data_IF_789122936650
#
_entry.id   IF_789122936650
#
_cell.length_a   1.000
_cell.length_b   1.000
_cell.length_c   1.000
_cell.angle_alpha   90.00
_cell.angle_beta   90.00
_cell.angle_gamma   90.00
#
_symmetry.space_group_name_H-M   'P 1'
#
loop_
_entity.id
_entity.type
_entity.pdbx_description
1 polymer ?
#
# COMPACT_ATOMS: atom_id res chain seq x y z
N UNK A 1 7.67 -10.68 3.07
CA UNK A 1 7.91 -8.80 3.28
C UNK A 1 8.36 -8.58 4.14
N UNK A 2 8.87 -8.06 5.54
CA UNK A 2 8.45 -7.57 6.69
C UNK A 2 8.72 -6.22 6.54
N UNK A 3 8.41 -5.33 7.91
CA UNK A 3 8.68 -3.77 8.27
C UNK A 3 9.70 -3.78 9.25
N UNK A 4 11.12 -2.78 9.21
CA UNK A 4 12.24 -2.94 9.96
C UNK A 4 11.64 -1.61 11.18
N UNK A 5 10.43 -1.46 10.57
CA UNK A 5 9.97 -0.46 11.96
C UNK A 5 8.67 -0.77 12.40
N UNK A 6 7.83 0.41 12.82
CA UNK A 6 6.37 0.36 13.12
C UNK A 6 5.59 0.81 12.27
N UNK A 7 5.10 0.54 11.39
CA UNK A 7 4.46 1.08 10.69
C UNK A 7 2.84 0.92 11.03
N UNK A 8 1.86 2.05 10.82
CA UNK A 8 0.43 1.83 10.80
C UNK A 8 -0.17 0.76 9.92
N UNK A 9 -1.09 0.92 10.49
CA UNK A 9 -2.26 -0.38 10.04
C UNK A 9 -3.20 0.05 8.57
N UNK A 10 -3.08 1.37 8.41
CA UNK A 10 -3.23 2.63 6.94
C UNK A 10 -2.41 2.31 6.08
N UNK A 11 -1.06 2.57 6.42
CA UNK A 11 -0.11 2.52 5.47
C UNK A 11 0.43 0.92 5.02
N UNK A 12 0.09 -0.12 6.19
CA UNK A 12 0.19 -1.01 5.86
C UNK A 12 -0.89 -2.10 4.60
N UNK A 13 -2.11 -1.46 4.96
CA UNK A 13 -3.29 -1.76 4.40
C UNK A 13 -3.05 -1.27 2.82
N UNK A 14 -2.40 0.07 2.39
CA UNK A 14 -2.16 0.73 1.22
C UNK A 14 -1.25 -0.07 0.70
N UNK A 15 -0.31 -0.10 0.94
CA UNK A 15 0.85 -1.14 0.49
C UNK A 15 0.76 -2.20 -0.14
N UNK A 16 0.12 -3.25 1.08
CA UNK A 16 -0.41 -4.49 0.28
C UNK A 16 -1.08 -4.56 -0.65
N UNK A 17 -2.15 -3.82 -0.65
CA UNK A 17 -3.33 -3.76 -1.48
C UNK A 17 -2.61 -3.22 -2.75
N UNK A 18 -1.53 -2.66 -3.06
CA UNK A 18 -0.81 -1.69 -4.33
C UNK A 18 0.04 -2.62 -4.09
N UNK A 19 0.50 -3.80 -3.26
CA UNK A 19 1.56 -4.80 -3.54
C UNK A 19 1.43 -6.10 -4.32
N UNK A 20 0.13 -6.76 -3.94
CA UNK A 20 -0.21 -7.67 -4.70
C UNK A 20 -1.30 -7.41 -6.04
N UNK A 21 -1.09 -6.10 -6.02
CA UNK A 21 -2.12 -5.90 -7.80
C UNK A 21 -0.41 -5.33 -8.50
N UNK A 22 0.54 -5.04 -8.15
CA UNK A 22 1.80 -4.72 -8.33
C UNK A 22 2.41 -6.45 -9.19
N UNK A 23 1.82 -7.35 -8.21
CA UNK A 23 2.15 -8.44 -8.22
C UNK A 23 1.70 -9.18 -9.41
N UNK A 24 0.63 -9.07 -9.85
CA UNK A 24 -0.05 -9.62 -10.95
C UNK A 24 0.22 -9.27 -12.27
N UNK A 25 0.96 -8.00 -12.22
CA UNK A 25 1.65 -7.75 -13.42
C UNK A 25 3.15 -7.48 -13.95
N UNK A 26 4.00 -7.65 -12.35
CA UNK A 26 5.33 -7.71 -12.81
C UNK A 26 6.01 -9.26 -12.31
N UNK A 27 7.03 -9.32 -12.86
CA UNK A 27 8.03 -10.04 -12.94
C UNK A 27 8.60 -11.29 -11.92
N UNK A 28 8.49 -10.46 -10.62
CA UNK A 28 9.53 -10.45 -9.32
C UNK A 28 8.89 -9.63 -8.66
N UNK A 29 9.04 -10.40 -7.32
CA UNK A 29 8.14 -9.78 -6.18
C UNK A 29 8.86 -8.13 -5.75
N UNK A 30 10.30 -8.48 -5.89
CA UNK A 30 10.95 -6.84 -5.53
C UNK A 30 10.56 -5.76 -6.52
N UNK A 31 10.11 -5.73 -7.88
CA UNK A 31 9.95 -5.16 -8.22
C UNK A 31 8.00 -4.99 -7.98
N UNK A 32 7.18 -5.68 -7.70
CA UNK A 32 6.11 -5.71 -7.26
C UNK A 32 6.20 -4.74 -5.96
N UNK A 33 6.88 -4.95 -5.24
CA UNK A 33 7.17 -3.80 -4.07
C UNK A 33 7.56 -2.08 -4.44
N UNK A 34 8.75 -2.66 -5.29
CA UNK A 34 8.99 -0.85 -6.05
C UNK A 34 7.99 -0.24 -6.18
N UNK A 35 7.45 -0.79 -7.32
CA UNK A 35 6.05 -0.09 -7.64
C UNK A 35 5.12 0.14 -6.97
N UNK A 36 4.69 -0.31 -5.76
CA UNK A 36 3.96 0.20 -4.50
C UNK A 36 4.49 1.09 -4.09
N UNK A 37 5.57 1.14 -3.48
CA UNK A 37 6.40 2.37 -2.70
C UNK A 37 6.04 3.37 -3.74
N UNK A 38 6.55 3.79 -4.89
CA UNK A 38 6.62 4.56 -5.95
C UNK A 38 4.97 5.09 -5.90
N UNK A 39 4.16 3.83 -6.26
CA UNK A 39 2.63 4.60 -6.13
C UNK A 39 2.01 5.36 -4.64
N UNK A 40 2.36 5.02 -3.51
CA UNK A 40 2.29 5.27 -2.60
C UNK A 40 3.12 6.88 -2.69
N UNK A 41 4.55 6.93 -2.90
CA UNK A 41 5.13 8.13 -2.67
C UNK A 41 4.25 9.17 -4.10
N UNK A 42 3.82 8.96 -4.95
CA UNK A 42 3.55 9.86 -5.58
C UNK A 42 1.88 10.32 -5.19
N UNK A 43 1.45 9.59 -3.78
CA UNK A 43 -0.03 9.94 -3.64
C UNK A 43 -1.05 9.12 -4.39
N UNK A 44 -1.00 7.99 -5.30
CA UNK A 44 -1.82 7.82 -5.81
C UNK A 44 -2.75 6.44 -5.03
N UNK A 45 -2.09 5.97 -3.68
CA UNK A 45 -3.00 5.43 -2.94
C UNK A 45 -3.52 6.55 -1.69
N UNK A 46 -4.66 6.78 -1.69
CA UNK A 46 -5.22 7.58 -0.48
C UNK A 46 -6.28 6.87 -0.01
N UNK A 47 -6.93 6.77 1.13
CA UNK A 47 -8.30 6.55 1.73
C UNK A 47 -9.28 8.30 2.31
N UNK A 48 -10.28 7.49 1.59
CA UNK A 48 -10.98 8.76 1.39
C UNK A 48 -12.60 8.20 1.52
N UNK A 49 -13.31 8.76 1.97
CA UNK A 49 -14.87 8.47 2.33
C UNK A 49 -14.90 6.79 3.06
N UNK A 50 -14.11 6.58 3.79
CA UNK A 50 -14.09 4.86 4.11
C UNK A 50 -13.81 4.08 2.57
N UNK A 51 -13.36 4.67 2.19
CA UNK A 51 -12.97 3.51 0.91
C UNK A 51 -11.18 4.09 0.83
N UNK A 52 -10.32 2.94 -0.03
CA UNK A 52 -8.77 2.49 -0.23
C UNK A 52 -9.28 3.32 -1.62
N UNK A 53 -8.46 3.52 -2.29
CA UNK A 53 -8.38 4.11 -3.92
C UNK A 53 -6.81 4.24 -3.86
N UNK A 54 -6.72 3.64 -4.97
CA UNK A 54 -5.64 3.19 -5.58
C UNK A 54 -5.02 2.78 -6.82
N UNK A 55 -3.95 2.50 -7.43
CA UNK A 55 -3.75 2.27 -8.97
C UNK A 55 -4.27 0.61 -8.89
N UNK A 56 -4.48 -0.10 -7.49
CA UNK A 56 -4.88 -1.35 -7.37
C UNK A 56 -6.38 -1.37 -7.50
N UNK A 57 -6.91 -0.46 -7.48
CA UNK A 57 -8.18 -0.65 -7.03
C UNK A 57 -9.37 -0.76 -8.48
N UNK A 58 -9.13 -1.86 -9.46
CA UNK A 58 -10.58 -1.96 -10.34
C UNK A 58 -11.70 -1.56 -9.44
N UNK A 59 -11.99 -1.40 -8.67
CA UNK A 59 -13.33 -0.05 -7.93
C UNK A 59 -12.31 -0.15 -6.58
N UNK A 60 -12.96 1.21 -5.86
CA UNK A 60 -12.34 1.13 -4.42
C UNK A 60 -13.07 0.36 -3.65
N UNK A 61 -12.36 -0.30 -2.89
CA UNK A 61 -11.74 -1.02 -1.90
C UNK A 61 -12.81 -0.65 -0.46
N UNK A 62 -13.91 -1.04 -0.03
CA UNK A 62 -14.71 -0.48 1.17
C UNK A 62 -14.37 -0.73 1.75
N UNK A 63 -13.43 0.01 3.10
CA UNK A 63 -13.16 -0.37 4.13
C UNK A 63 -14.14 -1.07 5.69
N UNK A 64 -13.85 -1.66 5.86
CA UNK A 64 -14.58 -2.23 7.34
C UNK A 64 -14.68 -0.80 8.31
N UNK A 65 -15.57 -0.81 9.30
CA UNK A 65 -16.38 0.77 10.03
C UNK A 65 -14.86 1.13 10.99
N UNK A 66 -14.38 0.23 11.60
CA UNK A 66 -13.30 0.63 12.43
C UNK A 66 -12.53 1.41 11.85
N UNK A 67 -11.77 1.13 10.20
CA UNK A 67 -11.08 1.83 9.35
C UNK A 67 -11.73 2.79 8.68
N UNK A 68 -12.75 2.45 8.77
CA UNK A 68 -13.59 3.96 8.15
C UNK A 68 -13.69 5.03 8.73
N UNK A 69 -12.63 5.22 10.21
CA UNK A 69 -13.00 6.34 11.25
C UNK A 69 -12.12 6.88 10.60
N UNK A 70 -10.76 6.65 9.65
CA UNK A 70 -9.76 7.56 9.12
C UNK A 70 -10.44 8.68 8.01
N UNK A 71 -9.95 9.58 8.65
CA UNK A 71 -10.57 10.87 7.96
C UNK A 71 -9.47 11.01 6.72
N UNK A 72 -9.89 11.73 5.58
CA UNK A 72 -8.96 11.87 4.39
C UNK A 72 -7.61 11.41 4.19
N UNK A 73 -6.84 10.65 4.15
CA UNK A 73 -5.64 10.32 4.68
C UNK A 73 -4.59 9.67 3.20
N UNK A 74 -3.76 10.95 3.09
CA UNK A 74 -2.41 10.68 2.02
C UNK A 74 -1.77 9.88 2.67
N UNK A 75 -1.57 8.64 2.23
CA UNK A 75 -0.73 7.87 2.41
C UNK A 75 1.03 7.94 1.31
N UNK A 76 0.95 8.94 1.17
CA UNK A 76 2.19 9.43 0.11
C UNK A 76 3.79 9.64 1.19
N UNK A 77 3.62 9.98 2.45
CA UNK A 77 4.88 10.20 3.61
C UNK A 77 5.58 8.67 3.69
N UNK A 78 6.82 8.78 3.56
CA UNK A 78 7.43 7.87 3.95
C UNK A 78 7.62 6.75 5.20
N UNK A 79 6.95 7.64 6.16
CA UNK A 79 6.22 6.66 7.09
C UNK A 79 5.56 5.30 7.13
N UNK A 80 4.87 5.36 6.09
CA UNK A 80 3.72 4.61 5.31
C UNK A 80 4.28 3.21 4.95
N UNK A 81 5.58 3.28 4.26
CA UNK A 81 5.57 2.42 3.37
C UNK A 81 7.35 2.07 3.19
N UNK A 82 8.15 3.19 3.68
CA UNK A 82 9.87 3.11 3.38
C UNK A 82 10.15 2.15 4.02
N UNK A 83 9.29 2.00 5.48
CA UNK A 83 9.93 0.45 6.18
C UNK A 83 9.75 -0.63 5.81
N UNK A 84 8.83 -0.52 4.58
CA UNK A 84 8.78 -2.60 4.05
C UNK A 84 9.89 -2.84 3.10
N UNK A 85 10.66 -4.02 3.42
CA UNK A 85 11.46 -4.16 2.32
C UNK A 85 10.64 -6.06 2.18
N UNK A 86 11.56 -6.51 1.26
CA UNK A 86 11.40 -7.86 1.04
C UNK A 86 12.86 -8.58 1.70
N UNK A 87 12.14 -9.86 2.02
CA UNK A 87 12.72 -10.70 2.82
C UNK A 87 12.53 -12.21 1.93
N UNK A 88 13.77 -13.04 2.50
CA UNK A 88 13.59 -14.11 1.51
C UNK A 88 14.06 -13.96 0.22
N UNK A 89 13.18 -15.29 -0.91
CA UNK A 89 13.69 -14.82 -2.41
C UNK A 89 12.80 -13.71 -2.62
N UNK A 90 13.48 -12.47 -3.39
CA UNK A 90 12.80 -11.60 -4.57
C UNK A 90 12.61 -11.82 -5.34
N UNK A 91 13.24 -12.89 -6.64
CA UNK A 91 12.93 -13.63 -7.80
C UNK A 91 11.75 -14.83 -7.37
#
# INVERSE_FOLDING_TARGET
LASVWYVSDEGTLGLMAEFYTQLNNAKIKAEALRQAQLAMLRGEVVIAEGQLRGTAARGAVVLPSELGKFENQSLSHPYYWAGFMMIGSPW
#
